data_IF_901055527658
#
_entry.id   IF_901055527658
#
_cell.length_a   1.000
_cell.length_b   1.000
_cell.length_c   1.000
_cell.angle_alpha   90.00
_cell.angle_beta   90.00
_cell.angle_gamma   90.00
#
_symmetry.space_group_name_H-M   'P 1'
#
loop_
_entity.id
_entity.type
_entity.pdbx_description
1 polymer ?
#
# COMPACT_ATOMS: atom_id res chain seq x y z
N UNK A 1 44.92 -38.79 -4.02
CA UNK A 1 44.15 -38.42 -2.64
C UNK A 1 45.09 -37.55 -1.80
N UNK A 2 45.73 -37.06 -1.43
CA UNK A 2 46.66 -36.25 -0.51
C UNK A 2 46.12 -34.86 -1.41
N UNK A 3 46.81 -34.75 -2.55
CA UNK A 3 46.23 -33.31 -2.82
C UNK A 3 45.19 -32.89 -2.83
N UNK A 4 44.35 -33.62 -2.80
CA UNK A 4 42.52 -33.21 -2.74
C UNK A 4 41.85 -33.33 -1.49
N UNK A 5 42.59 -33.43 -0.24
CA UNK A 5 42.76 -33.43 1.31
C UNK A 5 43.14 -32.16 1.18
N UNK A 6 44.44 -31.37 0.98
CA UNK A 6 44.95 -30.59 1.07
C UNK A 6 44.21 -29.45 0.34
N UNK A 7 43.38 -29.31 -0.97
CA UNK A 7 42.97 -28.65 -1.22
C UNK A 7 41.62 -28.25 -0.32
N UNK A 8 41.23 -29.28 -0.11
CA UNK A 8 39.30 -29.16 1.42
C UNK A 8 40.12 -28.90 2.26
N UNK A 9 41.25 -29.18 2.90
CA UNK A 9 41.76 -27.96 4.01
C UNK A 9 42.04 -27.13 3.92
N UNK A 10 42.73 -26.45 3.20
CA UNK A 10 43.04 -24.91 3.09
C UNK A 10 41.58 -24.52 2.17
N UNK A 11 40.57 -24.72 1.37
CA UNK A 11 39.15 -24.09 1.11
C UNK A 11 38.84 -23.83 3.08
N UNK A 12 38.35 -25.23 3.52
CA UNK A 12 37.82 -25.15 5.09
C UNK A 12 38.85 -23.77 5.88
N UNK A 13 40.21 -23.74 5.75
CA UNK A 13 40.96 -22.86 6.48
C UNK A 13 40.35 -21.49 6.10
N UNK A 14 40.32 -21.31 4.87
CA UNK A 14 39.80 -19.62 3.89
C UNK A 14 38.01 -19.51 4.72
N UNK A 15 37.74 -20.29 4.72
CA UNK A 15 35.86 -19.87 4.87
C UNK A 15 36.36 -19.58 6.47
N UNK A 16 36.90 -20.38 7.52
CA UNK A 16 36.80 -20.19 8.98
C UNK A 16 37.43 -18.46 9.29
N UNK A 17 38.50 -18.61 8.61
CA UNK A 17 39.25 -17.21 8.64
C UNK A 17 38.47 -15.88 8.42
N UNK A 18 37.78 -16.70 7.19
CA UNK A 18 36.68 -15.41 6.61
C UNK A 18 35.53 -15.01 7.93
N UNK A 19 35.25 -16.21 8.06
CA UNK A 19 33.74 -16.02 9.34
C UNK A 19 34.05 -15.88 10.32
N UNK A 20 35.91 -15.68 10.50
CA UNK A 20 36.44 -15.19 12.01
C UNK A 20 36.52 -13.46 11.96
N UNK A 21 36.65 -12.98 10.86
CA UNK A 21 37.57 -11.65 10.27
C UNK A 21 36.43 -10.94 9.86
N UNK A 22 35.65 -11.20 9.05
CA UNK A 22 34.69 -10.70 7.88
C UNK A 22 33.19 -10.61 7.87
N UNK A 23 32.39 -12.26 8.67
CA UNK A 23 31.13 -12.01 8.87
C UNK A 23 31.22 -11.28 9.89
N UNK A 24 29.72 -10.51 9.49
CA UNK A 24 29.17 -9.90 10.26
C UNK A 24 28.28 -10.62 11.68
N UNK A 25 28.55 -10.05 12.83
CA UNK A 25 27.88 -10.55 13.76
C UNK A 25 26.65 -11.43 13.69
N UNK A 26 26.08 -12.58 14.42
CA UNK A 26 24.87 -12.69 14.26
C UNK A 26 23.67 -12.09 14.84
N UNK A 27 23.00 -11.69 14.06
CA UNK A 27 21.68 -10.53 14.58
C UNK A 27 20.93 -11.60 15.49
N UNK A 28 21.16 -10.84 16.72
CA UNK A 28 20.33 -11.64 17.89
C UNK A 28 18.98 -10.57 17.79
N UNK A 29 17.92 -11.17 18.57
CA UNK A 29 16.51 -9.72 18.65
C UNK A 29 16.79 -8.84 19.53
N UNK A 30 18.32 -8.52 19.97
CA UNK A 30 18.54 -7.37 21.05
C UNK A 30 18.68 -6.67 19.88
N UNK A 31 19.51 -6.92 18.75
CA UNK A 31 20.23 -5.91 18.25
C UNK A 31 19.58 -5.33 16.77
N UNK A 32 18.15 -5.67 16.81
CA UNK A 32 16.90 -5.15 16.17
C UNK A 32 16.76 -3.83 16.55
N UNK A 33 16.53 -3.65 18.31
CA UNK A 33 15.63 -2.77 18.76
C UNK A 33 16.95 -1.47 18.65
N UNK A 34 17.96 -1.43 18.76
CA UNK A 34 19.32 -0.74 18.80
C UNK A 34 19.87 -0.23 17.27
N UNK A 35 19.65 -1.26 16.38
CA UNK A 35 20.14 0.00 15.29
C UNK A 35 18.61 0.78 14.66
N UNK A 36 17.72 0.64 14.83
CA UNK A 36 16.42 1.63 14.67
C UNK A 36 16.58 3.02 15.31
N UNK A 37 17.80 3.52 16.04
CA UNK A 37 18.08 4.81 16.40
C UNK A 37 18.60 5.65 15.88
N UNK A 38 19.47 5.40 14.57
CA UNK A 38 20.65 6.10 14.28
C UNK A 38 20.61 6.43 13.03
N UNK A 39 19.83 6.06 12.06
CA UNK A 39 20.27 6.36 10.90
C UNK A 39 18.80 7.31 9.97
N UNK A 40 18.50 8.67 10.74
CA UNK A 40 17.49 9.11 9.87
C UNK A 40 18.29 10.35 9.07
N UNK A 41 18.27 10.05 7.88
CA UNK A 41 17.94 10.89 6.43
C UNK A 41 17.75 9.75 5.44
N UNK A 42 16.45 10.51 5.25
CA UNK A 42 16.04 10.35 3.12
C UNK A 42 14.57 10.09 3.68
N UNK A 43 13.70 10.81 2.71
CA UNK A 43 12.66 11.34 2.72
C UNK A 43 11.80 9.72 2.05
N UNK A 44 11.32 8.91 3.43
CA UNK A 44 10.22 8.22 2.33
C UNK A 44 9.18 8.61 3.86
N UNK A 45 7.90 8.22 3.60
CA UNK A 45 6.76 8.37 4.26
C UNK A 45 6.83 7.84 5.85
N UNK A 46 6.97 7.97 6.68
CA UNK A 46 6.73 7.17 7.74
C UNK A 46 6.35 6.61 7.72
N UNK A 47 5.82 4.90 7.85
CA UNK A 47 5.02 4.33 8.62
C UNK A 47 5.06 4.50 10.15
N UNK A 48 3.53 4.99 9.81
CA UNK A 48 2.96 5.21 11.34
C UNK A 48 3.35 3.62 12.24
N UNK A 49 3.62 4.10 13.57
CA UNK A 49 3.76 3.28 14.23
C UNK A 49 2.75 1.94 14.39
N UNK A 50 3.26 1.20 14.77
CA UNK A 50 3.12 -0.85 14.46
C UNK A 50 1.60 -0.72 16.00
N UNK A 51 0.06 -0.37 15.42
CA UNK A 51 -0.69 -0.76 16.02
C UNK A 51 -0.83 -1.73 15.76
N UNK A 52 -0.84 -2.90 17.07
CA UNK A 52 -1.41 -4.35 17.01
C UNK A 52 -2.51 -4.24 16.13
N UNK A 53 -2.41 -4.54 14.95
CA UNK A 53 -3.85 -4.86 13.87
C UNK A 53 -4.20 -5.96 14.56
N UNK A 54 -5.63 -6.04 15.14
CA UNK A 54 -5.89 -7.37 15.05
C UNK A 54 -6.54 -7.45 13.37
N UNK A 55 -6.08 -8.95 13.01
CA UNK A 55 -6.76 -9.38 11.97
C UNK A 55 -8.16 -9.75 11.79
N UNK A 56 -8.96 -9.13 11.34
CA UNK A 56 -10.33 -9.37 10.87
C UNK A 56 -10.87 -10.01 9.68
N UNK A 57 -11.95 -10.24 9.47
CA UNK A 57 -12.39 -11.08 8.37
C UNK A 57 -11.95 -9.60 6.54
N UNK A 58 -12.39 -10.48 5.64
CA UNK A 58 -12.13 -9.30 4.32
C UNK A 58 -13.83 -8.33 4.39
N UNK A 59 -14.62 -9.50 4.53
CA UNK A 59 -16.45 -9.17 4.47
C UNK A 59 -16.34 -7.70 5.68
N UNK A 60 -15.72 -8.00 6.94
CA UNK A 60 -15.64 -7.11 7.99
C UNK A 60 -15.11 -5.82 7.60
N UNK A 61 -13.83 -6.05 7.11
CA UNK A 61 -13.09 -5.27 7.32
C UNK A 61 -13.92 -4.10 5.50
N UNK A 62 -14.39 -4.98 4.79
CA UNK A 62 -15.16 -3.80 3.52
C UNK A 62 -16.45 -3.35 4.25
N UNK A 63 -16.91 -3.87 5.06
CA UNK A 63 -18.15 -3.26 6.12
C UNK A 63 -17.80 -1.71 6.84
N UNK A 64 -16.49 -1.43 7.37
CA UNK A 64 -15.94 -0.89 8.20
C UNK A 64 -16.17 0.96 7.72
N UNK A 65 -16.40 1.10 6.19
CA UNK A 65 -16.62 2.29 5.45
C UNK A 65 -17.24 1.98 4.44
N UNK A 66 -17.64 3.36 3.99
CA UNK A 66 -18.51 3.66 2.48
C UNK A 66 -17.52 3.24 1.53
N UNK A 67 -18.40 2.87 0.41
CA UNK A 67 -17.32 2.20 -0.77
C UNK A 67 -17.59 2.69 -2.14
N UNK A 68 -17.27 2.42 -3.54
CA UNK A 68 -17.51 2.86 -4.51
C UNK A 68 -17.36 1.49 -5.38
N UNK A 69 -18.49 0.99 -5.42
CA UNK A 69 -18.28 -0.29 -6.17
C UNK A 69 -17.57 -0.02 -7.44
N UNK A 70 -16.33 -0.70 -8.19
CA UNK A 70 -16.24 -0.78 -9.62
C UNK A 70 -16.91 -2.17 -10.57
N UNK A 71 -16.60 -1.97 -11.55
CA UNK A 71 -16.76 -3.50 -12.57
C UNK A 71 -16.49 -3.18 -13.82
N UNK A 72 -15.57 -3.77 -14.27
CA UNK A 72 -15.87 -4.16 -15.88
C UNK A 72 -15.66 -5.53 -16.45
N UNK A 73 -15.18 -5.48 -17.40
CA UNK A 73 -15.51 -7.21 -18.32
C UNK A 73 -14.74 -8.00 -17.43
N UNK A 74 -13.03 -7.50 -17.20
CA UNK A 74 -12.55 -8.25 -16.37
C UNK A 74 -11.84 -8.57 -15.22
N UNK A 75 -12.44 -7.38 -14.18
CA UNK A 75 -12.57 -7.04 -12.73
C UNK A 75 -13.70 -6.78 -12.33
N UNK A 76 -13.93 -7.10 -10.86
CA UNK A 76 -14.90 -6.16 -9.83
C UNK A 76 -14.23 -6.23 -8.42
N UNK A 77 -14.64 -5.13 -7.85
CA UNK A 77 -14.31 -4.44 -6.48
C UNK A 77 -14.65 -3.38 -5.80
N UNK A 78 -14.12 -2.61 -5.11
CA UNK A 78 -14.23 -1.98 -4.50
C UNK A 78 -13.45 -0.77 -3.97
N UNK A 79 -13.92 0.76 -4.35
CA UNK A 79 -12.99 2.10 -3.52
C UNK A 79 -13.38 2.21 -1.84
N UNK A 80 -12.65 2.27 -1.30
CA UNK A 80 -13.17 2.41 0.06
C UNK A 80 -13.22 3.63 0.18
N UNK A 81 -14.30 5.08 0.58
CA UNK A 81 -13.82 6.37 1.10
C UNK A 81 -13.38 6.97 1.98
N UNK A 82 -12.52 6.00 2.97
CA UNK A 82 -11.93 6.29 3.91
C UNK A 82 -10.83 5.95 3.13
N UNK A 83 -9.36 7.48 3.08
CA UNK A 83 -8.06 6.97 2.61
C UNK A 83 -8.63 7.08 1.11
N UNK A 84 -9.78 7.08 0.44
CA UNK A 84 -9.70 6.50 -1.13
C UNK A 84 -9.05 5.86 -1.72
N UNK A 85 -8.62 4.42 -0.80
CA UNK A 85 -7.79 3.22 -1.02
C UNK A 85 -8.88 1.92 -2.13
N UNK A 86 -7.96 2.01 -3.07
CA UNK A 86 -8.26 0.42 -3.50
C UNK A 86 -7.70 -0.59 -3.20
N UNK A 87 -8.80 -1.37 -2.26
CA UNK A 87 -8.09 -2.09 -1.20
C UNK A 87 -9.04 -3.24 -1.68
N UNK A 88 -10.62 -3.36 -2.21
CA UNK A 88 -11.08 -4.82 -2.32
C UNK A 88 -11.19 -4.60 -4.60
N UNK A 89 -10.24 -6.23 -4.72
CA UNK A 89 -10.03 -6.55 -6.14
C UNK A 89 -10.04 -7.93 -6.53
N UNK A 90 -11.04 -8.03 -7.24
CA UNK A 90 -11.36 -9.74 -7.63
C UNK A 90 -11.34 -9.74 -9.09
N UNK A 91 -10.67 -10.38 -9.41
CA UNK A 91 -10.85 -10.97 -11.07
C UNK A 91 -11.63 -11.69 -11.39
N UNK A 92 -12.43 -11.81 -12.67
CA UNK A 92 -13.70 -12.38 -13.15
C UNK A 92 -13.34 -13.74 -13.93
N UNK A 93 -11.81 -13.47 -14.69
CA UNK A 93 -11.56 -14.86 -15.15
C UNK A 93 -10.11 -15.93 -14.66
N UNK A 94 -10.10 -15.13 -13.58
CA UNK A 94 -9.18 -15.78 -13.31
C UNK A 94 -9.45 -16.39 -11.75
N UNK A 95 -9.23 -18.38 -11.91
CA UNK A 95 -9.06 -18.97 -10.63
C UNK A 95 -7.97 -19.04 -9.74
N UNK A 96 -8.51 -19.48 -8.39
CA UNK A 96 -6.83 -19.73 -7.89
C UNK A 96 -6.53 -20.86 -8.02
N UNK A 97 -6.99 -21.75 -8.60
CA UNK A 97 -6.60 -23.47 -8.74
C UNK A 97 -7.63 -23.76 -10.15
N UNK A 98 -7.14 -24.83 -11.11
CA UNK A 98 -7.54 -25.05 -12.20
C UNK A 98 -8.77 -25.84 -11.91
N UNK A 99 -8.92 -26.78 -10.68
CA UNK A 99 -10.09 -27.01 -10.48
C UNK A 99 -11.31 -26.52 -9.34
N UNK A 100 -10.76 -25.30 -9.81
CA UNK A 100 -11.87 -24.27 -8.27
C UNK A 100 -12.57 -23.06 -8.83
N UNK A 101 -13.71 -22.94 -8.81
CA UNK A 101 -14.13 -22.23 -8.73
C UNK A 101 -13.89 -20.33 -8.44
N UNK A 102 -13.75 -20.74 -7.00
CA UNK A 102 -12.96 -19.43 -6.20
C UNK A 102 -11.95 -18.46 -6.95
N UNK A 103 -12.17 -17.08 -7.15
CA UNK A 103 -11.55 -16.36 -7.86
C UNK A 103 -10.60 -16.11 -7.25
N UNK A 104 -9.53 -14.97 -8.14
CA UNK A 104 -7.95 -14.56 -7.39
C UNK A 104 -8.80 -13.04 -7.08
N UNK A 105 -8.60 -13.06 -5.28
CA UNK A 105 -8.32 -11.33 -5.17
C UNK A 105 -7.00 -11.37 -4.97
N UNK A 106 -6.72 -9.90 -5.85
CA UNK A 106 -6.05 -9.50 -5.93
C UNK A 106 -5.36 -8.42 -4.89
N UNK A 107 -6.68 -7.49 -4.53
CA UNK A 107 -6.41 -6.73 -3.42
C UNK A 107 -7.29 -7.06 -2.64
N UNK A 108 -7.02 -6.55 -0.96
CA UNK A 108 -7.57 -7.00 0.18
C UNK A 108 -7.37 -5.52 0.98
N UNK A 109 -8.08 -5.34 2.05
CA UNK A 109 -8.35 -4.28 2.95
C UNK A 109 -6.86 -4.72 4.19
N UNK A 110 -6.57 -3.41 4.30
CA UNK A 110 -5.37 -3.39 5.48
C UNK A 110 -5.04 -3.97 6.55
N UNK A 111 -6.41 -4.18 7.15
CA UNK A 111 -6.15 -5.07 8.14
C UNK A 111 -7.04 -6.41 8.32
N UNK A 112 -6.67 -7.08 7.12
CA UNK A 112 -6.87 -8.96 6.41
C UNK A 112 -5.52 -9.63 6.69
N UNK A 113 -5.91 -10.53 6.44
CA UNK A 113 -4.48 -11.43 6.46
C UNK A 113 -3.53 -11.00 5.32
N UNK A 114 -4.05 -11.28 4.13
CA UNK A 114 -3.77 -10.90 3.35
C UNK A 114 -3.74 -9.66 2.62
N UNK A 115 -3.91 -8.67 3.36
CA UNK A 115 -3.91 -7.11 3.11
C UNK A 115 -3.23 -6.54 2.37
N UNK A 116 -3.32 -6.31 0.82
CA UNK A 116 -2.62 -5.42 0.02
C UNK A 116 -3.30 -4.37 -0.81
N UNK A 117 -3.31 -2.90 -0.78
CA UNK A 117 -4.09 -2.50 -1.20
C UNK A 117 -3.03 -1.24 -2.21
N UNK A 118 -3.92 -0.48 -2.91
CA UNK A 118 -3.82 0.78 -3.42
C UNK A 118 -4.05 2.10 -3.28
N UNK A 119 -2.90 2.89 -2.38
CA UNK A 119 -3.02 4.20 -1.84
C UNK A 119 -2.11 5.69 -2.65
N UNK A 120 -3.03 6.46 -2.89
CA UNK A 120 -2.08 7.72 -3.28
C UNK A 120 -2.67 8.54 -2.67
N UNK A 121 -1.53 9.55 -2.42
CA UNK A 121 -1.61 10.67 -1.54
C UNK A 121 -0.89 11.77 -2.04
N UNK A 122 -1.29 12.85 -1.06
CA UNK A 122 -0.03 14.21 -1.21
C UNK A 122 0.91 14.67 -0.41
N UNK A 123 1.75 15.11 -0.82
CA UNK A 123 2.82 15.81 -0.06
C UNK A 123 2.80 17.06 0.17
N UNK A 124 3.54 17.62 1.57
CA UNK A 124 3.43 18.82 1.68
C UNK A 124 4.68 18.95 2.29
N UNK A 125 5.52 20.31 2.19
CA UNK A 125 6.73 20.64 2.67
C UNK A 125 6.38 21.47 4.18
N UNK A 126 4.99 22.28 3.80
CA UNK A 126 4.59 23.08 4.96
C UNK A 126 3.76 22.39 6.20
N UNK A 127 4.04 22.22 7.50
CA UNK A 127 3.67 21.50 7.88
C UNK A 127 2.70 22.07 8.87
N UNK A 128 1.80 23.27 8.28
CA UNK A 128 0.76 23.83 8.49
C UNK A 128 -0.57 23.40 7.32
N UNK A 129 -0.28 23.03 6.57
CA UNK A 129 -1.10 22.55 6.10
C UNK A 129 -2.10 21.35 6.00
N UNK A 130 -2.75 20.81 6.31
CA UNK A 130 -3.55 19.82 6.92
C UNK A 130 -3.94 18.67 5.15
N UNK A 131 -3.47 17.90 4.58
CA UNK A 131 -3.39 16.98 3.88
C UNK A 131 -4.23 16.25 3.89
N UNK A 132 -5.37 15.20 3.22
CA UNK A 132 -5.28 14.26 3.39
C UNK A 132 -4.86 12.83 3.40
N UNK A 133 -5.04 12.02 4.71
CA UNK A 133 -4.03 10.91 4.90
C UNK A 133 -5.32 9.99 4.57
N UNK A 134 -4.60 8.58 4.93
CA UNK A 134 -5.56 7.16 5.61
C UNK A 134 -6.92 7.29 6.23
N UNK A 135 -6.83 8.01 7.22
CA UNK A 135 -7.92 8.14 7.52
C UNK A 135 -9.31 9.01 7.24
N UNK A 136 -8.41 10.26 6.60
CA UNK A 136 -9.71 11.02 6.17
C UNK A 136 -10.69 10.96 4.97
N UNK A 137 -11.96 11.14 5.22
CA UNK A 137 -13.37 10.23 5.19
C UNK A 137 -13.67 11.29 3.53
N UNK A 138 -13.28 10.67 2.25
CA UNK A 138 -13.62 11.27 1.34
C UNK A 138 -15.17 11.52 0.71
N UNK A 139 -15.54 12.29 0.33
CA UNK A 139 -16.80 12.45 -0.54
C UNK A 139 -16.68 12.19 -1.73
N UNK A 140 -17.92 11.98 -2.55
CA UNK A 140 -18.18 11.58 -3.67
C UNK A 140 -18.55 12.93 -4.59
N UNK A 141 -18.10 13.39 -5.53
CA UNK A 141 -19.27 13.93 -6.37
C UNK A 141 -19.58 13.36 -7.60
N UNK A 142 -21.25 13.52 -7.49
CA UNK A 142 -21.21 12.92 -9.06
C UNK A 142 -22.28 11.76 -8.92
N UNK A 143 -21.39 10.62 -9.92
CA UNK A 143 -21.44 9.48 -10.42
C UNK A 143 -20.72 8.41 -8.96
N UNK A 144 -21.07 7.57 -8.50
CA UNK A 144 -21.17 6.62 -7.31
C UNK A 144 -20.38 5.24 -7.85
N UNK A 145 -20.66 4.80 -9.02
CA UNK A 145 -20.18 3.61 -9.60
C UNK A 145 -19.00 3.82 -10.39
N UNK A 146 -17.90 3.37 -10.57
CA UNK A 146 -16.90 2.91 -11.38
C UNK A 146 -17.29 1.99 -12.40
N UNK A 147 -16.90 2.76 -13.36
CA UNK A 147 -17.20 1.70 -14.66
C UNK A 147 -16.48 2.08 -15.78
N UNK A 148 -15.88 1.51 -17.10
CA UNK A 148 -14.57 1.74 -17.57
C UNK A 148 -15.77 3.06 -19.10
N UNK A 149 -16.61 3.21 -18.71
CA UNK A 149 -17.16 4.32 -19.64
C UNK A 149 -17.38 5.82 -18.42
N UNK A 150 -17.49 5.34 -16.98
CA UNK A 150 -18.01 6.75 -16.07
C UNK A 150 -17.01 6.46 -15.20
N UNK A 151 -15.76 7.66 -15.32
CA UNK A 151 -14.97 7.37 -14.09
C UNK A 151 -15.96 7.94 -12.80
N UNK A 152 -15.26 8.61 -11.86
CA UNK A 152 -15.83 8.83 -10.23
C UNK A 152 -14.98 9.83 -9.79
N UNK A 153 -15.45 10.82 -8.85
CA UNK A 153 -14.71 12.12 -8.44
C UNK A 153 -15.12 11.66 -7.15
N UNK A 154 -13.42 12.35 -6.50
CA UNK A 154 -14.00 12.20 -4.96
C UNK A 154 -13.27 13.75 -4.50
N UNK A 155 -13.85 14.38 -3.51
CA UNK A 155 -13.53 15.87 -2.65
C UNK A 155 -13.01 15.22 -1.50
N UNK A 156 -12.08 15.84 -1.13
CA UNK A 156 -11.94 16.35 0.28
C UNK A 156 -11.58 17.81 0.71
N UNK A 157 -11.66 18.21 1.83
CA UNK A 157 -11.61 19.43 2.31
C UNK A 157 -10.97 19.62 3.60
N UNK A 158 -10.23 20.27 3.55
CA UNK A 158 -9.27 20.78 5.11
C UNK A 158 -10.04 22.17 5.81
N UNK A 159 -9.90 21.89 7.16
CA UNK A 159 -10.21 23.55 8.16
C UNK A 159 -9.61 24.61 7.20
N UNK A 160 -8.84 24.66 6.22
CA UNK A 160 -8.16 26.10 6.09
C UNK A 160 -9.17 26.59 4.62
N UNK A 161 -9.38 25.29 3.99
CA UNK A 161 -10.58 25.55 2.52
C UNK A 161 -9.74 25.45 1.27
N UNK A 162 -8.61 24.63 1.67
CA UNK A 162 -8.07 24.06 0.45
C UNK A 162 -8.90 22.31 0.37
N UNK A 163 -9.13 22.19 -0.83
CA UNK A 163 -9.54 21.55 -1.13
C UNK A 163 -8.98 20.24 -2.21
N UNK A 164 -9.04 19.32 -1.70
CA UNK A 164 -8.04 17.94 -2.62
C UNK A 164 -9.23 17.59 -3.80
N UNK A 165 -9.18 16.79 -4.81
CA UNK A 165 -9.72 16.48 -5.39
C UNK A 165 -8.92 15.15 -6.19
N UNK A 166 -9.70 13.35 -6.17
CA UNK A 166 -9.49 12.38 -6.45
C UNK A 166 -10.29 12.12 -7.97
N UNK A 167 -9.70 11.74 -9.28
CA UNK A 167 -10.43 11.63 -10.10
C UNK A 167 -10.08 10.15 -10.15
N UNK A 168 -10.57 8.97 -10.69
CA UNK A 168 -10.41 7.87 -10.74
C UNK A 168 -11.09 7.09 -11.64
N UNK A 169 -10.54 6.66 -13.04
CA UNK A 169 -10.91 6.22 -13.93
C UNK A 169 -10.63 4.55 -14.36
N UNK A 170 -11.24 3.70 -15.08
CA UNK A 170 -11.08 2.45 -15.02
C UNK A 170 -11.38 2.81 -16.80
N UNK A 171 -9.79 1.61 -17.30
CA UNK A 171 -10.37 0.56 -18.55
C UNK A 171 -10.94 -0.26 -19.09
N UNK A 172 -11.07 -0.73 -20.03
CA UNK A 172 -12.00 -2.14 -20.21
C UNK A 172 -11.07 -3.27 -19.89
N UNK A 173 -10.04 -3.14 -18.92
CA UNK A 173 -9.33 -4.12 -18.63
C UNK A 173 -8.70 -4.54 -17.28
N UNK A 174 -7.63 -3.31 -16.99
CA UNK A 174 -7.06 -3.60 -15.84
C UNK A 174 -6.37 -2.21 -15.00
N UNK A 175 -6.34 -1.09 -16.16
CA UNK A 175 -5.74 -0.22 -15.75
C UNK A 175 -6.90 0.91 -15.09
N UNK A 176 -6.07 1.55 -13.73
CA UNK A 176 -6.63 2.52 -12.88
C UNK A 176 -5.90 3.85 -13.90
N UNK A 177 -6.54 4.75 -13.87
CA UNK A 177 -6.51 5.84 -14.00
C UNK A 177 -6.41 7.16 -12.98
N UNK A 178 -5.74 7.58 -12.20
CA UNK A 178 -5.73 8.50 -11.42
C UNK A 178 -5.25 9.90 -11.66
N UNK A 179 -5.83 11.09 -11.46
CA UNK A 179 -5.86 12.35 -11.47
C UNK A 179 -5.97 12.89 -10.30
N UNK A 180 -5.09 13.64 -10.10
CA UNK A 180 -4.99 14.10 -8.23
C UNK A 180 -4.93 15.96 -8.98
N UNK A 181 -5.80 16.65 -8.24
CA UNK A 181 -5.77 18.03 -7.88
C UNK A 181 -6.37 19.07 -6.52
N UNK A 182 -5.39 20.08 -6.64
CA UNK A 182 -5.74 20.68 -5.14
C UNK A 182 -6.40 22.32 -5.44
N UNK A 183 -7.27 22.31 -5.07
CA UNK A 183 -7.90 23.82 -5.42
C UNK A 183 -7.93 24.94 -4.38
N UNK A 184 -7.34 25.40 -4.16
CA UNK A 184 -6.57 26.97 -2.92
C UNK A 184 -8.35 28.02 -3.28
N UNK A 185 -9.04 27.48 -2.95
CA UNK A 185 -9.84 29.50 -2.97
C UNK A 185 -9.48 30.60 -1.87
N UNK A 186 -8.62 30.05 -0.81
CA UNK A 186 -8.60 31.48 -0.35
C UNK A 186 -7.60 31.96 -0.66
N UNK A 187 -7.49 33.37 0.17
CA UNK A 187 -6.34 34.70 -0.10
C UNK A 187 -5.21 34.16 0.50
N UNK A 188 -4.49 32.94 0.88
CA UNK A 188 -3.11 32.76 1.32
C UNK A 188 -2.09 31.88 0.13
N UNK A 189 -1.30 32.28 -0.35
CA UNK A 189 -0.33 31.26 -0.62
C UNK A 189 -0.06 29.92 0.07
N UNK A 190 0.68 29.01 -0.24
CA UNK A 190 0.70 27.97 0.07
C UNK A 190 1.87 27.29 -0.59
#
# INVERSE_FOLDING_TARGET
TRNIIAAISLSAAVIILYSLFFAPPPITKENLIEKNKTEQTTDAPKLDQKETITEISREEALSQSKRIQFENQSILGSISLKGAAIDDLTFKEYNVALDSDEKVKLLAPRNTKDGYLIESGFITTDKNIDIPNSNSVWSVLGNNKLTDQSPVRLSWTNDQGITFEKEIALDDKFLFTIKQKVINLTNKEY
#
